data_IF_675019675394
#
_entry.id   IF_675019675394
#
_cell.length_a   1.000
_cell.length_b   1.000
_cell.length_c   1.000
_cell.angle_alpha   90.00
_cell.angle_beta   90.00
_cell.angle_gamma   90.00
#
_symmetry.space_group_name_H-M   'P 1'
#
loop_
_entity.id
_entity.type
_entity.pdbx_description
1 polymer ?
#
# COMPACT_ATOMS: atom_id res chain seq x y z
N UNK A 1 -19.78 14.02 4.66
CA UNK A 1 -18.76 13.20 5.62
C UNK A 1 -17.98 12.82 4.87
N UNK A 2 -16.73 13.08 5.03
CA UNK A 2 -15.54 12.81 4.39
C UNK A 2 -14.53 11.31 4.70
N UNK A 3 -14.91 10.46 3.59
CA UNK A 3 -14.42 9.39 3.88
C UNK A 3 -12.81 8.87 4.13
N UNK A 4 -12.36 9.95 4.05
CA UNK A 4 -10.96 9.79 4.38
C UNK A 4 -10.84 9.63 5.91
N UNK A 5 -12.12 11.18 6.39
CA UNK A 5 -11.55 11.35 7.73
C UNK A 5 -12.35 9.76 8.54
N UNK A 6 -13.26 9.44 8.18
CA UNK A 6 -13.88 8.28 8.83
C UNK A 6 -13.58 6.71 8.91
N UNK A 7 -12.55 6.80 7.82
CA UNK A 7 -12.35 5.54 7.66
C UNK A 7 -10.59 5.16 7.64
N UNK A 8 -9.65 5.90 6.57
CA UNK A 8 -8.43 6.45 6.34
C UNK A 8 -7.46 6.82 7.45
N UNK A 9 -7.91 7.67 8.21
CA UNK A 9 -7.37 8.18 9.05
C UNK A 9 -7.17 7.67 10.46
N UNK A 10 -8.48 7.01 10.53
CA UNK A 10 -8.74 6.24 11.96
C UNK A 10 -8.01 5.02 12.96
N UNK A 11 -7.58 5.27 13.62
CA UNK A 11 -6.53 4.32 14.30
C UNK A 11 -6.85 3.09 14.78
N UNK A 12 -8.06 2.83 15.47
CA UNK A 12 -8.30 1.76 16.10
C UNK A 12 -9.44 0.93 15.83
N UNK A 13 -9.14 -0.37 15.86
CA UNK A 13 -9.85 -1.28 15.23
C UNK A 13 -9.69 -2.48 13.95
N UNK A 14 -10.67 -3.52 14.22
CA UNK A 14 -9.54 -4.65 13.12
C UNK A 14 -10.07 -4.52 12.10
N UNK A 15 -11.03 -3.47 11.73
CA UNK A 15 -10.76 -2.98 10.33
C UNK A 15 -10.37 -1.75 9.41
N UNK A 16 -9.10 -1.67 10.02
CA UNK A 16 -8.59 0.09 10.16
C UNK A 16 -7.51 -0.27 10.59
N UNK A 17 -6.67 -1.64 10.42
CA UNK A 17 -5.47 -1.95 10.28
C UNK A 17 -4.90 -1.21 8.81
N UNK A 18 -3.31 -1.05 8.67
CA UNK A 18 -2.94 -0.78 7.37
C UNK A 18 -3.36 -1.64 6.35
N UNK A 19 -3.36 -2.97 6.61
CA UNK A 19 -3.20 -3.62 5.38
C UNK A 19 -4.86 -3.56 4.99
N UNK A 20 -5.99 -3.72 5.48
CA UNK A 20 -6.99 -3.44 4.97
C UNK A 20 -7.19 -1.58 4.46
N UNK A 21 -6.45 -0.89 5.03
CA UNK A 21 -6.87 0.37 4.23
C UNK A 21 -5.99 0.52 3.09
N UNK A 22 -5.06 -0.36 3.01
CA UNK A 22 -4.01 -0.35 1.79
C UNK A 22 -5.04 -1.16 0.21
N UNK A 23 -5.73 -2.53 1.45
CA UNK A 23 -6.18 -3.41 0.28
C UNK A 23 -7.48 -2.26 -0.24
N UNK A 24 -8.55 -1.88 0.90
CA UNK A 24 -9.42 -1.03 0.17
C UNK A 24 -9.01 0.09 -0.94
N UNK A 25 -8.04 0.65 -0.64
CA UNK A 25 -7.68 1.43 -1.42
C UNK A 25 -6.70 0.95 -3.03
N UNK A 26 -6.71 0.13 -2.87
CA UNK A 26 -5.83 -1.23 -4.42
C UNK A 26 -7.39 -1.35 -4.92
N UNK A 27 -8.10 -1.55 -4.37
CA UNK A 27 -9.82 -2.26 -5.04
C UNK A 27 -10.53 -1.18 -5.62
N UNK A 28 -10.44 0.47 -4.55
CA UNK A 28 -10.41 1.28 -5.63
C UNK A 28 -10.10 2.08 -6.67
N UNK A 29 -8.47 1.64 -6.76
CA UNK A 29 -8.00 1.92 -7.67
C UNK A 29 -8.07 0.69 -9.02
N UNK A 30 -8.38 -0.46 -8.65
CA UNK A 30 -8.46 -1.80 -9.60
C UNK A 30 -10.05 -1.56 -10.37
N UNK A 31 -10.96 -0.75 -9.97
CA UNK A 31 -12.38 -0.15 -10.09
C UNK A 31 -12.56 1.14 -10.98
N UNK A 32 -11.26 1.93 -10.52
CA UNK A 32 -11.27 3.15 -11.19
C UNK A 32 -9.33 3.54 -11.13
N UNK A 33 -9.08 2.90 -12.18
CA UNK A 33 -7.61 3.47 -12.29
C UNK A 33 -7.47 5.26 -11.68
N UNK A 34 -8.24 5.97 -12.51
CA UNK A 34 -7.49 7.50 -12.02
C UNK A 34 -7.75 7.99 -10.65
N UNK A 35 -8.20 7.14 -9.81
CA UNK A 35 -8.13 7.11 -8.68
C UNK A 35 -6.99 6.95 -7.92
N UNK A 36 -5.84 6.67 -8.44
CA UNK A 36 -4.38 6.38 -8.42
C UNK A 36 -4.27 8.05 -7.59
N UNK A 37 -4.85 9.05 -8.07
CA UNK A 37 -3.90 10.51 -8.21
C UNK A 37 -4.78 10.33 -6.62
N UNK A 38 -5.46 10.00 -6.01
CA UNK A 38 -6.46 10.31 -4.97
C UNK A 38 -6.25 9.41 -3.66
N UNK A 39 -5.55 8.37 -4.11
CA UNK A 39 -5.18 6.62 -3.36
C UNK A 39 -4.05 6.71 -2.95
N UNK A 40 -2.93 7.07 -3.90
CA UNK A 40 -1.34 7.31 -4.27
C UNK A 40 -1.24 5.05 -3.99
N UNK A 41 -2.19 4.67 -4.62
CA UNK A 41 -1.78 2.75 -4.62
C UNK A 41 -2.71 2.64 -6.46
N UNK A 42 -1.48 1.48 -6.83
CA UNK A 42 -2.62 0.50 -7.23
C UNK A 42 -1.78 -0.65 -7.42
N UNK A 43 -2.45 -1.66 -8.61
CA UNK A 43 -1.85 -2.86 -8.68
C UNK A 43 -1.07 -2.73 -10.49
N UNK A 44 0.31 -2.85 -10.18
CA UNK A 44 0.82 -3.44 -11.67
C UNK A 44 1.19 -4.68 -11.97
N UNK A 45 0.69 -5.40 -11.49
CA UNK A 45 0.26 -6.91 -11.49
C UNK A 45 -0.42 -7.72 -10.58
N UNK A 46 -0.74 -9.13 -10.88
CA UNK A 46 -1.38 -9.50 -9.68
C UNK A 46 -1.02 -9.62 -8.40
N UNK A 47 0.63 -9.56 -7.85
CA UNK A 47 0.63 -9.39 -6.75
C UNK A 47 1.77 -7.88 -6.47
N UNK A 48 2.44 -7.17 -7.40
CA UNK A 48 2.91 -6.38 -7.27
C UNK A 48 2.11 -4.75 -7.35
N UNK A 49 2.78 -4.03 -6.34
CA UNK A 49 1.73 -2.91 -6.35
C UNK A 49 2.74 -1.35 -6.11
N UNK A 50 2.33 -0.33 -7.15
CA UNK A 50 3.35 0.50 -7.34
C UNK A 50 2.44 1.82 -5.96
N UNK A 51 3.48 2.44 -5.13
CA UNK A 51 3.10 3.16 -3.97
C UNK A 51 3.72 4.92 -4.19
N UNK A 52 2.81 5.40 -3.90
CA UNK A 52 3.08 6.98 -4.31
C UNK A 52 3.36 7.51 -2.65
N UNK A 53 4.52 7.26 -2.57
CA UNK A 53 4.50 7.72 -1.35
C UNK A 53 4.05 8.63 -0.18
N UNK A 54 3.82 10.30 -1.27
CA UNK A 54 3.00 11.15 -0.77
C UNK A 54 1.57 11.31 -0.72
N UNK A 55 1.12 10.36 -1.71
CA UNK A 55 -0.19 10.48 -1.82
C UNK A 55 -0.51 9.54 -0.61
N UNK A 56 0.32 8.36 -0.85
CA UNK A 56 -0.50 7.26 0.67
C UNK A 56 -0.22 7.80 1.98
N UNK A 57 0.53 8.41 2.18
CA UNK A 57 0.68 8.81 3.62
C UNK A 57 -0.20 10.44 3.84
N UNK A 58 -0.74 11.19 2.66
CA UNK A 58 -2.08 12.01 3.23
C UNK A 58 -3.12 11.34 3.37
N UNK A 59 -3.58 10.30 2.39
CA UNK A 59 -4.94 9.29 2.44
C UNK A 59 -4.73 8.86 4.10
N UNK A 60 -3.96 8.22 4.57
CA UNK A 60 -3.52 7.73 5.66
C UNK A 60 -3.62 8.72 7.08
N UNK A 61 -3.07 10.25 6.87
CA UNK A 61 -2.92 10.61 7.84
C UNK A 61 -1.50 10.59 8.60
N UNK A 62 -0.77 10.66 8.02
CA UNK A 62 0.63 9.59 7.99
C UNK A 62 1.62 11.31 8.26
N UNK A 63 2.23 11.99 8.39
CA UNK A 63 3.21 13.26 8.75
C UNK A 63 4.85 12.73 8.45
N UNK A 64 5.11 11.78 9.09
CA UNK A 64 6.47 11.55 8.80
C UNK A 64 6.33 10.35 8.02
N UNK A 65 6.08 10.60 6.03
CA UNK A 65 6.48 9.89 5.30
C UNK A 65 7.10 8.55 5.15
N UNK A 66 8.57 8.74 5.29
CA UNK A 66 9.39 7.78 5.55
C UNK A 66 9.36 7.07 6.38
N UNK A 67 9.24 7.44 7.98
CA UNK A 67 9.80 7.05 8.74
C UNK A 67 7.89 6.23 9.24
N UNK A 68 7.06 6.26 8.83
CA UNK A 68 5.87 5.80 8.93
C UNK A 68 5.24 4.72 8.21
N UNK A 69 6.19 4.82 6.94
CA UNK A 69 5.62 3.89 5.58
C UNK A 69 6.75 2.80 6.06
N UNK A 70 8.02 3.30 5.22
CA UNK A 70 8.82 2.40 5.02
C UNK A 70 10.49 2.43 5.78
N UNK A 71 10.31 2.98 6.79
CA UNK A 71 11.43 3.01 8.03
C UNK A 71 10.68 0.92 8.38
N UNK A 72 12.35 0.60 8.84
CA UNK A 72 12.11 -0.81 9.55
C UNK A 72 10.95 -0.79 11.02
N UNK A 73 10.14 -0.12 11.53
CA UNK A 73 9.23 -0.12 12.12
C UNK A 73 7.99 0.59 11.55
N UNK A 74 7.94 1.11 9.93
CA UNK A 74 7.25 1.53 8.94
C UNK A 74 6.04 0.65 8.75
N UNK A 75 4.70 1.01 8.71
CA UNK A 75 3.75 -0.10 7.82
C UNK A 75 4.01 -1.15 7.23
N UNK A 76 4.62 -0.40 5.93
CA UNK A 76 5.26 -1.73 4.99
C UNK A 76 6.00 -2.78 5.38
N UNK A 77 6.84 -2.60 6.21
CA UNK A 77 8.12 -3.42 7.60
C UNK A 77 7.46 -4.02 7.93
N UNK A 78 6.67 -3.50 8.99
CA UNK A 78 5.82 -4.42 9.86
C UNK A 78 4.85 -5.36 9.14
N UNK A 79 4.43 -5.06 8.50
CA UNK A 79 3.18 -5.88 7.78
C UNK A 79 3.43 -6.65 6.78
N UNK A 80 5.05 -7.26 7.01
CA UNK A 80 5.75 -8.16 5.64
C UNK A 80 5.26 -7.76 4.03
N UNK A 81 5.70 -6.46 3.75
CA UNK A 81 5.47 -5.70 2.19
C UNK A 81 7.16 -6.10 1.90
N UNK A 82 7.69 -5.81 0.59
CA UNK A 82 8.88 -5.64 0.73
C UNK A 82 9.42 -5.03 -0.80
N UNK A 83 9.89 -3.97 -0.99
CA UNK A 83 9.76 -3.38 -1.74
C UNK A 83 10.98 -4.24 -3.04
N UNK A 84 10.43 -4.10 -4.16
CA UNK A 84 11.23 -4.45 -5.49
C UNK A 84 11.61 -2.92 -5.85
N UNK A 85 12.91 -3.14 -6.37
CA UNK A 85 13.71 -2.39 -6.58
C UNK A 85 13.50 -2.20 -8.47
N UNK A 86 13.35 -1.10 -8.75
CA UNK A 86 13.30 -1.08 -10.71
C UNK A 86 14.05 -1.34 -11.08
N UNK A 87 15.74 -0.72 -10.71
CA UNK A 87 16.70 -0.99 -11.25
C UNK A 87 17.18 -2.35 -11.51
N UNK A 88 16.70 -3.04 -10.33
CA UNK A 88 17.11 -5.38 -10.64
C UNK A 88 15.79 -5.69 -11.15
N UNK A 89 14.92 -5.16 -11.63
CA UNK A 89 13.77 -5.60 -12.46
C UNK A 89 13.55 -5.35 -13.55
N UNK A 90 14.19 -5.30 -14.46
CA UNK A 90 13.79 -5.27 -16.23
C UNK A 90 12.32 -5.29 -16.71
N UNK A 91 11.69 -6.41 -16.25
CA UNK A 91 10.28 -7.08 -16.31
C UNK A 91 9.33 -5.45 -16.02
N UNK A 92 9.81 -4.67 -15.52
CA UNK A 92 8.81 -3.45 -15.19
C UNK A 92 9.24 -2.24 -15.89
N UNK A 93 10.43 -2.30 -16.48
CA UNK A 93 11.06 -0.77 -17.21
C UNK A 93 10.11 -1.23 -18.38
N UNK A 94 9.17 -2.09 -18.94
CA UNK A 94 8.15 -1.80 -20.52
C UNK A 94 7.06 -1.31 -19.72
N UNK A 95 6.84 -1.52 -18.50
CA UNK A 95 5.40 -1.16 -17.60
C UNK A 95 5.18 -0.03 -18.10
N UNK A 96 4.36 0.87 -18.87
CA UNK A 96 4.17 2.29 -18.87
C UNK A 96 4.06 3.27 -17.80
N UNK A 97 3.22 2.02 -16.52
CA UNK A 97 2.42 3.01 -15.37
C UNK A 97 3.87 2.73 -14.07
N UNK A 98 5.37 1.70 -14.78
CA UNK A 98 6.30 2.11 -13.72
C UNK A 98 7.08 2.93 -14.33
N UNK A 99 7.15 3.83 -15.50
CA UNK A 99 7.67 4.86 -15.93
C UNK A 99 8.40 5.74 -14.77
N UNK A 100 7.59 6.40 -14.00
CA UNK A 100 7.77 7.58 -13.14
C UNK A 100 7.98 7.02 -11.72
N UNK A 101 8.35 5.45 -11.57
CA UNK A 101 8.96 4.74 -10.42
C UNK A 101 10.87 5.08 -10.17
N UNK A 102 10.92 5.99 -8.83
CA UNK A 102 12.38 6.27 -8.62
C UNK A 102 12.63 5.85 -7.58
N UNK A 103 12.12 4.57 -6.90
CA UNK A 103 12.68 4.02 -5.73
C UNK A 103 12.17 4.47 -3.92
N UNK A 104 11.76 5.88 -4.33
CA UNK A 104 12.34 6.88 -3.46
C UNK A 104 10.64 7.28 -3.12
N UNK A 105 9.89 8.13 -3.96
CA UNK A 105 8.59 9.00 -4.06
C UNK A 105 7.97 8.04 -4.14
N UNK A 106 8.27 7.13 -5.84
CA UNK A 106 7.29 6.39 -5.87
C UNK A 106 7.86 4.63 -6.49
N UNK A 107 7.14 3.86 -5.32
CA UNK A 107 7.83 2.48 -5.30
C UNK A 107 7.09 1.16 -5.53
N UNK A 108 7.79 0.44 -5.73
CA UNK A 108 6.95 -1.11 -6.28
C UNK A 108 7.13 -1.65 -4.72
N UNK A 109 6.03 -2.90 -4.34
CA UNK A 109 6.00 -3.37 -3.45
C UNK A 109 5.10 -5.17 -3.66
N UNK A 110 5.61 -5.96 -2.92
CA UNK A 110 4.86 -7.39 -2.61
C UNK A 110 4.76 -7.52 -1.36
N UNK A 111 3.69 -8.73 -1.12
CA UNK A 111 3.70 -9.15 -0.07
C UNK A 111 4.66 -10.17 0.48
N UNK A 112 5.51 -10.43 1.23
CA UNK A 112 5.96 -11.60 1.20
C UNK A 112 5.73 -13.19 1.41
N UNK A 113 4.34 -12.96 2.23
CA UNK A 113 3.65 -13.79 2.51
C UNK A 113 2.64 -14.27 1.60
N UNK A 114 2.71 -13.42 0.14
CA UNK A 114 1.58 -13.96 -1.11
C UNK A 114 0.11 -13.51 -0.66
N UNK A 115 -0.63 -12.70 1.07
CA UNK A 115 -1.67 -13.00 1.21
C UNK A 115 -2.20 -11.35 0.65
N UNK A 116 -1.36 -10.44 -0.27
CA UNK A 116 -1.83 -9.59 -1.47
C UNK A 116 -2.15 -9.92 -2.15
N UNK A 117 -3.06 -10.15 -3.17
CA UNK A 117 -3.32 -10.48 -4.71
C UNK A 117 -4.33 -9.69 -5.18
N UNK A 118 -3.94 -9.14 -6.48
CA UNK A 118 -5.09 -8.36 -7.16
C UNK A 118 -6.42 -9.22 -7.36
N UNK A 119 -6.67 -10.52 -7.06
CA UNK A 119 -7.55 -11.11 -7.93
C UNK A 119 -8.20 -12.35 -6.46
N UNK A 120 -7.90 -12.43 -5.53
CA UNK A 120 -8.16 -12.97 -4.38
C UNK A 120 -8.61 -11.95 -3.25
N UNK A 121 -9.70 -12.03 -2.36
CA UNK A 121 -9.87 -11.44 -1.50
C UNK A 121 -8.85 -11.55 -0.04
N UNK A 122 -8.25 -10.28 0.29
CA UNK A 122 -7.34 -10.19 1.64
C UNK A 122 -8.32 -10.65 3.05
N UNK A 123 -8.11 -11.44 3.17
CA UNK A 123 -8.34 -12.03 4.85
C UNK A 123 -7.53 -12.14 5.87
N UNK A 124 -7.92 -11.42 6.99
CA UNK A 124 -6.99 -11.02 7.70
C UNK A 124 -6.45 -12.27 8.81
N UNK A 125 -5.45 -12.69 8.58
CA UNK A 125 -4.57 -13.50 9.57
C UNK A 125 -4.81 -12.94 10.94
N UNK A 126 -4.56 -14.21 12.18
CA UNK A 126 -4.61 -13.93 13.25
C UNK A 126 -3.37 -12.85 14.03
N UNK A 127 -2.38 -13.04 13.24
CA UNK A 127 -1.19 -12.58 13.31
C UNK A 127 -1.28 -10.76 13.25
N UNK A 128 -1.74 -10.66 12.29
CA UNK A 128 -2.17 -9.11 11.66
C UNK A 128 -3.35 -7.86 12.62
N UNK A 129 -4.27 -9.29 13.46
CA UNK A 129 -4.76 -8.85 14.31
C UNK A 129 -4.38 -8.58 16.07
N UNK A 130 -3.59 -9.17 16.47
CA UNK A 130 -2.37 -9.04 17.55
C UNK A 130 -1.61 -7.62 17.46
N UNK A 131 -0.79 -7.54 16.08
CA UNK A 131 -0.40 -6.05 15.72
C UNK A 131 -0.86 -5.12 16.25
N UNK A 132 -2.22 -5.33 16.19
CA UNK A 132 -3.24 -3.82 15.99
C UNK A 132 -3.90 -3.74 17.32
N UNK A 133 -3.62 -4.45 18.25
CA UNK A 133 -3.78 -4.10 20.18
C UNK A 133 -3.14 -2.74 20.34
N UNK A 134 -1.74 -2.17 19.93
CA UNK A 134 -1.49 -1.82 21.06
C UNK A 134 -1.88 0.17 20.49
#
# INVERSE_FOLDING_TARGET
>A
MDLRQIFFTRRNGIGRVFPIKLYHALLITKAFPDAYWYTGVMWITKTVMKVNAQILATLLGIHAVQGGLFHKQGNFSRHNFTQIMIQNSPEFEAIPECQDVDDFSIRLFTDSRNRFTRDTPFELDQDTIFMAGD
#
